data_IF_178126026251
#
_entry.id   IF_178126026251
#
_cell.length_a   1.000
_cell.length_b   1.000
_cell.length_c   1.000
_cell.angle_alpha   90.00
_cell.angle_beta   90.00
_cell.angle_gamma   90.00
#
_symmetry.space_group_name_H-M   'P 1'
#
loop_
_entity.id
_entity.type
_entity.pdbx_description
1 polymer ?
#
# COMPACT_ATOMS: atom_id res chain seq x y z
N UNK A 1 1.68 -14.24 -5.12
CA UNK A 1 0.70 -13.48 -4.69
C UNK A 1 0.78 -11.88 -4.52
N UNK A 2 1.56 -11.18 -4.14
CA UNK A 2 2.03 -10.21 -4.61
C UNK A 2 1.68 -9.91 -5.83
N UNK A 3 2.54 -10.37 -6.45
CA UNK A 3 2.51 -10.56 -8.10
C UNK A 3 1.82 -10.79 -9.24
N UNK A 4 0.76 -11.50 -8.32
CA UNK A 4 -1.38 -11.92 -9.18
C UNK A 4 -1.55 -10.08 -8.41
N UNK A 5 -1.96 -9.56 -7.30
CA UNK A 5 -2.28 -8.85 -7.14
C UNK A 5 -1.79 -7.20 -8.33
N UNK A 6 -0.75 -7.03 -8.58
CA UNK A 6 -0.07 -6.55 -9.31
C UNK A 6 -0.48 -6.08 -10.93
N UNK A 7 -0.40 -7.61 -11.04
CA UNK A 7 -1.42 -8.15 -12.61
C UNK A 7 -2.69 -7.32 -12.97
N UNK A 8 -3.11 -7.58 -11.68
CA UNK A 8 -4.40 -7.13 -11.32
C UNK A 8 -4.88 -5.75 -11.40
N UNK A 9 -4.02 -5.25 -10.56
CA UNK A 9 -4.03 -3.47 -9.74
C UNK A 9 -3.61 -2.63 -10.90
N UNK A 10 -2.00 -3.09 -11.26
CA UNK A 10 -1.24 -2.10 -11.98
C UNK A 10 -2.22 -1.33 -13.34
N UNK A 11 -2.81 -2.04 -14.37
CA UNK A 11 -3.76 -1.75 -15.31
C UNK A 11 -4.74 -0.89 -14.87
N UNK A 12 -5.19 -0.94 -13.62
CA UNK A 12 -6.29 -0.08 -13.01
C UNK A 12 -5.65 1.17 -12.67
N UNK A 13 -4.97 1.31 -12.31
CA UNK A 13 -3.62 2.61 -11.99
C UNK A 13 -3.29 3.26 -13.31
N UNK A 14 -3.28 2.67 -14.21
CA UNK A 14 -2.77 3.23 -15.20
C UNK A 14 -4.22 4.06 -16.59
N UNK A 15 -5.22 3.10 -15.97
CA UNK A 15 -6.60 3.66 -16.76
C UNK A 15 -6.66 5.29 -16.07
N UNK A 16 -6.80 4.76 -14.64
CA UNK A 16 -6.70 6.09 -13.37
C UNK A 16 -6.00 7.18 -14.06
N UNK A 17 -4.75 7.07 -14.19
CA UNK A 17 -3.80 8.21 -14.88
C UNK A 17 -4.31 8.08 -16.25
N UNK A 18 -4.72 7.89 -17.05
CA UNK A 18 -5.25 8.19 -18.19
C UNK A 18 -6.04 8.78 -18.44
N UNK A 19 -7.58 8.82 -17.42
CA UNK A 19 -8.58 9.60 -17.42
C UNK A 19 -8.51 11.16 -17.38
N UNK A 20 -7.54 10.72 -16.27
CA UNK A 20 -7.21 12.18 -15.18
C UNK A 20 -6.47 13.09 -16.45
N UNK A 21 -5.28 12.55 -16.89
CA UNK A 21 -4.47 12.94 -18.40
C UNK A 21 -5.75 13.67 -19.81
N UNK A 22 -6.42 12.85 -19.99
CA UNK A 22 -7.34 13.20 -20.96
C UNK A 22 -8.32 14.27 -20.63
N UNK A 23 -8.70 14.51 -19.12
CA UNK A 23 -9.40 15.49 -18.69
C UNK A 23 -8.61 16.95 -19.11
N UNK A 24 -7.35 16.75 -18.50
CA UNK A 24 -5.88 17.58 -18.30
C UNK A 24 -5.83 18.23 -19.67
N UNK A 25 -5.90 17.87 -20.60
CA UNK A 25 -5.65 17.81 -21.88
C UNK A 25 -6.69 18.32 -22.71
N UNK A 26 -7.66 18.71 -22.23
CA UNK A 26 -8.43 19.11 -23.06
C UNK A 26 -8.37 20.82 -22.58
N UNK A 27 -9.37 21.75 -23.03
CA UNK A 27 -9.52 22.85 -22.68
C UNK A 27 -10.32 23.30 -21.23
N UNK A 28 -10.03 24.22 -20.31
CA UNK A 28 -10.41 24.20 -19.07
C UNK A 28 -12.35 24.49 -19.52
N UNK A 29 -12.63 25.25 -20.12
CA UNK A 29 -14.23 25.44 -20.51
C UNK A 29 -14.91 23.93 -21.51
N UNK A 30 -14.16 22.94 -21.46
CA UNK A 30 -14.39 21.41 -21.82
C UNK A 30 -14.23 20.46 -20.96
N UNK A 31 -13.49 21.02 -19.95
CA UNK A 31 -13.56 19.81 -18.45
C UNK A 31 -14.55 19.61 -17.63
N UNK A 32 -14.93 18.20 -17.38
CA UNK A 32 -15.91 18.14 -16.89
C UNK A 32 -15.29 16.55 -15.72
N UNK A 33 -16.16 17.27 -14.28
CA UNK A 33 -15.69 17.02 -13.18
C UNK A 33 -16.78 15.60 -13.08
N UNK A 34 -17.60 15.30 -13.24
CA UNK A 34 -18.47 14.78 -13.67
C UNK A 34 -18.04 13.54 -14.08
N UNK A 35 -18.03 13.53 -15.86
CA UNK A 35 -17.21 12.70 -16.74
C UNK A 35 -15.96 11.90 -15.95
N UNK A 36 -15.57 12.49 -15.45
CA UNK A 36 -14.11 11.93 -14.50
C UNK A 36 -14.48 11.83 -12.99
N UNK A 37 -15.20 12.01 -12.58
CA UNK A 37 -16.02 11.17 -11.59
C UNK A 37 -16.60 9.84 -11.78
N UNK A 38 -17.16 9.69 -13.28
CA UNK A 38 -17.93 8.69 -13.51
C UNK A 38 -16.76 7.57 -14.12
N UNK A 39 -15.76 8.33 -14.64
CA UNK A 39 -14.96 7.05 -15.24
C UNK A 39 -13.99 6.27 -14.39
N UNK A 40 -13.10 7.58 -13.06
CA UNK A 40 -12.47 7.21 -12.16
C UNK A 40 -13.16 6.08 -11.21
N UNK A 41 -14.23 6.60 -10.67
CA UNK A 41 -14.73 6.14 -9.42
C UNK A 41 -14.78 4.84 -9.33
N UNK A 42 -15.32 3.85 -10.68
CA UNK A 42 -15.54 2.34 -10.61
C UNK A 42 -13.78 1.14 -10.87
N UNK A 43 -12.82 2.20 -10.91
CA UNK A 43 -11.50 1.77 -11.48
C UNK A 43 -11.16 1.41 -9.90
N UNK A 44 -11.10 2.54 -9.44
CA UNK A 44 -10.90 2.67 -7.40
C UNK A 44 -11.52 1.76 -6.36
N UNK A 45 -12.70 1.77 -7.16
CA UNK A 45 -13.79 0.69 -6.25
C UNK A 45 -13.10 -0.71 -6.64
N UNK A 46 -12.68 -0.97 -8.12
CA UNK A 46 -12.06 -2.25 -8.42
C UNK A 46 -10.79 -2.44 -7.71
N UNK A 47 -9.89 -1.42 -7.73
CA UNK A 47 -8.86 -1.75 -7.03
C UNK A 47 -8.17 -1.66 -5.55
N UNK A 48 -9.34 -0.99 -5.01
CA UNK A 48 -9.66 -1.39 -3.29
C UNK A 48 -10.27 -2.70 -3.17
N UNK A 49 -10.81 -3.31 -3.59
CA UNK A 49 -11.57 -4.94 -3.79
C UNK A 49 -10.57 -5.45 -4.07
N UNK A 50 -9.22 -5.69 -4.99
CA UNK A 50 -8.18 -6.15 -4.69
C UNK A 50 -6.95 -6.38 -4.28
N UNK A 51 -6.95 -4.94 -3.07
CA UNK A 51 -5.55 -4.97 -2.53
C UNK A 51 -6.61 -5.28 -0.79
N UNK A 52 -7.39 -5.18 -1.40
CA UNK A 52 -8.65 -6.24 0.41
C UNK A 52 -8.41 -7.31 0.57
N UNK A 53 -8.89 -8.02 -0.69
CA UNK A 53 -8.57 -9.41 -1.22
C UNK A 53 -6.69 -9.71 -0.44
N UNK A 54 -6.14 -9.08 -1.32
CA UNK A 54 -4.92 -9.24 -1.03
C UNK A 54 -4.13 -9.43 0.22
N UNK A 55 -5.13 -7.83 0.70
CA UNK A 55 -4.00 -7.68 2.11
C UNK A 55 -5.01 -9.07 2.92
N UNK A 56 -5.85 -9.35 2.82
CA UNK A 56 -6.55 -10.65 3.75
C UNK A 56 -5.62 -11.62 3.44
N UNK A 57 -5.45 -12.37 2.01
CA UNK A 57 -4.24 -13.23 1.68
C UNK A 57 -3.10 -13.45 2.45
N UNK A 58 -2.54 -12.16 2.72
CA UNK A 58 -0.95 -11.67 3.56
C UNK A 58 -1.59 -12.22 4.65
N UNK A 59 -2.48 -11.56 5.63
CA UNK A 59 -2.46 -11.63 6.87
C UNK A 59 -2.89 -13.35 6.95
N UNK A 60 -3.39 -14.53 5.79
CA UNK A 60 -3.91 -15.61 6.28
C UNK A 60 -2.57 -16.19 6.10
N UNK A 61 -1.26 -15.59 5.12
CA UNK A 61 -0.04 -16.51 5.13
C UNK A 61 0.57 -17.03 5.92
N UNK A 62 1.14 -15.77 6.77
CA UNK A 62 1.89 -16.68 8.16
C UNK A 62 1.22 -16.05 9.54
N UNK A 63 0.22 -17.10 10.18
CA UNK A 63 -0.89 -16.40 11.24
C UNK A 63 -0.04 -16.19 12.53
N UNK A 64 1.64 -17.22 12.69
CA UNK A 64 2.44 -17.93 13.54
C UNK A 64 3.90 -17.00 13.32
N UNK A 65 3.88 -16.31 12.30
CA UNK A 65 4.77 -15.64 12.22
C UNK A 65 6.15 -15.97 11.88
N UNK A 66 6.08 -17.30 11.31
CA UNK A 66 7.25 -18.43 11.27
C UNK A 66 7.80 -17.85 9.72
N UNK A 67 7.54 -17.95 9.35
CA UNK A 67 7.92 -16.51 7.57
C UNK A 67 8.70 -15.71 8.29
N UNK A 68 7.94 -14.82 8.74
CA UNK A 68 8.60 -13.83 9.31
C UNK A 68 9.96 -13.89 10.30
N UNK A 69 10.33 -15.20 10.81
CA UNK A 69 11.07 -15.31 12.15
C UNK A 69 12.06 -15.59 11.18
N UNK A 70 11.99 -16.36 10.20
CA UNK A 70 13.22 -17.25 8.88
C UNK A 70 13.91 -16.18 8.20
N UNK A 71 12.94 -15.29 8.07
CA UNK A 71 13.29 -13.82 7.11
C UNK A 71 14.60 -13.13 7.87
N UNK A 72 14.24 -13.06 9.36
CA UNK A 72 14.64 -12.14 10.50
C UNK A 72 16.26 -12.78 10.36
N UNK A 73 16.21 -14.36 10.01
CA UNK A 73 17.54 -14.31 10.51
C UNK A 73 18.55 -14.80 8.84
N UNK A 74 17.66 -14.94 7.97
CA UNK A 74 18.60 -14.02 6.46
C UNK A 74 18.99 -13.73 6.15
N UNK A 75 18.24 -12.61 7.09
CA UNK A 75 18.65 -10.84 6.78
C UNK A 75 20.23 -11.02 7.75
N UNK A 76 20.08 -11.33 9.08
CA UNK A 76 21.04 -11.20 9.85
C UNK A 76 22.38 -11.96 9.59
N UNK A 77 21.85 -12.61 8.83
CA UNK A 77 23.08 -13.56 7.92
C UNK A 77 23.71 -12.97 6.84
N UNK A 78 22.66 -11.61 6.01
CA UNK A 78 23.54 -11.16 4.81
C UNK A 78 22.86 -11.97 3.99
N UNK A 79 22.21 -12.95 3.97
CA UNK A 79 21.64 -14.19 2.73
C UNK A 79 20.11 -13.74 2.43
N UNK A 80 19.71 -13.01 1.94
CA UNK A 80 18.63 -12.90 1.22
C UNK A 80 18.19 -14.15 0.49
N UNK A 81 16.73 -14.77 0.47
CA UNK A 81 16.63 -16.40 -0.49
C UNK A 81 16.04 -15.06 -1.92
N UNK A 82 16.28 -16.10 -2.99
CA UNK A 82 15.85 -15.46 -4.38
C UNK A 82 14.09 -15.49 -3.80
N UNK A 83 13.34 -16.39 -2.98
CA UNK A 83 12.17 -15.90 -2.87
C UNK A 83 11.69 -14.84 -1.90
N UNK A 84 12.79 -14.11 -1.43
CA UNK A 84 12.48 -12.84 -0.98
C UNK A 84 12.72 -11.71 -1.54
N UNK A 85 13.81 -11.57 -2.34
CA UNK A 85 14.04 -10.79 -3.51
C UNK A 85 12.82 -10.61 -4.36
N UNK A 86 12.26 -11.73 -5.16
CA UNK A 86 10.87 -11.60 -5.85
C UNK A 86 9.73 -10.79 -4.85
N UNK A 87 9.89 -11.29 -3.71
CA UNK A 87 8.62 -10.41 -2.89
C UNK A 87 8.70 -8.95 -2.76
N UNK A 88 10.19 -8.61 -2.43
CA UNK A 88 10.56 -7.49 -2.55
C UNK A 88 10.55 -6.33 -3.59
N UNK A 89 10.69 -6.94 -4.75
CA UNK A 89 10.28 -6.54 -6.02
C UNK A 89 9.10 -6.61 -6.11
N UNK A 90 8.05 -7.32 -6.28
CA UNK A 90 6.60 -7.48 -5.94
C UNK A 90 6.41 -6.23 -5.41
N UNK A 91 6.59 -6.59 -4.07
CA UNK A 91 6.03 -5.14 -3.40
C UNK A 91 6.49 -3.75 -3.60
N UNK A 92 7.75 -3.52 -4.52
CA UNK A 92 8.38 -2.01 -4.80
C UNK A 92 7.31 -1.86 -6.09
N UNK A 93 6.99 -2.79 -7.04
CA UNK A 93 5.92 -2.46 -7.73
C UNK A 93 4.93 -2.33 -7.69
N UNK A 94 4.21 -2.74 -6.07
CA UNK A 94 3.22 -1.88 -5.89
C UNK A 94 2.96 -0.88 -5.52
N UNK A 95 3.54 -0.63 -4.76
CA UNK A 95 4.35 0.50 -4.23
C UNK A 95 4.38 2.33 -4.97
N UNK A 96 5.17 1.45 -6.03
CA UNK A 96 5.60 2.27 -7.09
C UNK A 96 4.12 2.63 -8.21
N UNK A 97 3.47 1.61 -8.77
CA UNK A 97 2.50 1.88 -8.95
C UNK A 97 1.00 2.50 -8.27
N UNK A 98 0.73 1.62 -7.59
CA UNK A 98 -0.74 1.90 -6.43
C UNK A 98 -0.25 3.39 -5.58
N UNK A 99 1.21 2.97 -4.80
CA UNK A 99 0.85 4.24 -4.10
C UNK A 99 1.14 5.72 -5.12
N UNK A 100 2.09 5.69 -5.84
CA UNK A 100 2.14 6.78 -6.82
C UNK A 100 1.02 7.29 -7.42
N UNK A 101 0.04 5.78 -8.07
CA UNK A 101 -0.87 6.35 -8.38
C UNK A 101 -2.05 7.67 -7.65
N UNK A 102 -2.38 6.93 -6.33
CA UNK A 102 -2.50 7.48 -5.32
C UNK A 102 -2.40 8.82 -4.98
N UNK A 103 -0.83 9.69 -4.90
CA UNK A 103 -0.29 11.08 -4.61
C UNK A 103 -0.34 11.40 -5.79
N UNK A 104 -0.11 11.20 -6.81
CA UNK A 104 -0.19 11.54 -8.42
C UNK A 104 -1.90 12.32 -8.43
N UNK A 105 -2.62 11.42 -8.35
CA UNK A 105 -4.38 11.83 -8.54
C UNK A 105 -5.14 12.97 -7.34
N UNK A 106 -4.15 12.49 -6.10
CA UNK A 106 -4.65 13.47 -5.17
C UNK A 106 -4.23 14.90 -5.71
N UNK A 107 -2.80 15.47 -5.90
CA UNK A 107 -2.07 16.51 -6.13
C UNK A 107 -2.61 16.64 -7.58
N UNK A 108 -3.48 16.23 -8.43
CA UNK A 108 -3.80 16.53 -9.54
C UNK A 108 -5.73 16.94 -9.26
N UNK A 109 -6.10 16.42 -8.34
CA UNK A 109 -7.61 16.31 -7.89
C UNK A 109 -7.55 17.77 -7.38
N UNK A 110 -6.36 18.23 -6.65
CA UNK A 110 -6.48 19.71 -6.03
C UNK A 110 -7.44 20.81 -7.16
N UNK A 111 -7.13 20.73 -7.94
CA UNK A 111 -7.87 21.60 -9.16
C UNK A 111 -9.11 21.69 -9.56
N UNK A 112 -9.99 20.45 -8.78
CA UNK A 112 -10.99 19.89 -9.65
C UNK A 112 -12.07 19.46 -7.57
N UNK A 113 -12.27 20.66 -7.77
CA UNK A 113 -12.98 20.61 -6.12
C UNK A 113 -13.71 19.58 -5.74
N UNK A 114 -15.13 19.32 -7.03
CA UNK A 114 -16.28 18.00 -6.94
C UNK A 114 -15.65 17.08 -6.91
N UNK A 115 -14.41 16.67 -8.36
CA UNK A 115 -14.15 15.25 -8.47
C UNK A 115 -13.06 14.80 -6.94
N UNK A 116 -12.61 15.82 -6.34
CA UNK A 116 -11.61 15.62 -5.41
C UNK A 116 -12.30 15.12 -4.17
N UNK A 117 -13.63 16.21 -3.61
CA UNK A 117 -15.01 15.00 -2.92
C UNK A 117 -15.46 14.11 -2.85
N UNK A 118 -15.33 13.55 -4.43
CA UNK A 118 -16.36 12.37 -5.05
C UNK A 118 -14.87 11.05 -4.90
N UNK A 119 -14.00 11.38 -5.28
CA UNK A 119 -12.65 10.73 -5.54
C UNK A 119 -11.66 10.47 -4.16
N UNK A 120 -11.23 11.52 -3.54
CA UNK A 120 -10.52 11.78 -2.76
C UNK A 120 -10.60 10.40 -1.60
N UNK A 121 -12.10 10.27 -0.95
CA UNK A 121 -12.69 9.16 -0.42
C UNK A 121 -11.76 8.05 -0.69
N UNK A 122 -11.89 7.42 -2.06
CA UNK A 122 -11.66 6.49 -2.45
C UNK A 122 -10.12 6.09 -2.68
N UNK A 123 -9.43 7.03 -2.86
CA UNK A 123 -7.89 7.29 -3.06
C UNK A 123 -7.54 7.09 -1.56
N UNK A 124 -8.21 7.54 -0.35
CA UNK A 124 -8.06 7.27 0.94
C UNK A 124 -8.14 5.49 1.14
N UNK A 125 -9.34 5.12 0.68
CA UNK A 125 -9.55 4.14 1.39
C UNK A 125 -8.64 2.50 0.10
N UNK A 126 -8.14 3.16 -0.77
CA UNK A 126 -7.05 2.36 -1.45
C UNK A 126 -5.52 2.46 -0.47
N UNK A 127 -5.31 3.19 -0.37
CA UNK A 127 -4.06 3.66 0.56
C UNK A 127 -4.71 2.70 1.51
N UNK A 128 -5.08 2.21 2.33
CA UNK A 128 -5.38 1.48 3.54
C UNK A 128 -4.66 0.65 3.78
N UNK A 129 -5.34 -0.43 2.39
CA UNK A 129 -5.00 -1.71 2.40
C UNK A 129 -3.18 -2.35 1.71
N UNK A 130 -2.50 -0.84 0.95
CA UNK A 130 -1.24 -0.49 0.52
C UNK A 130 -0.77 -0.84 1.58
N UNK A 131 -1.01 0.20 2.41
CA UNK A 131 -0.28 0.94 3.94
C UNK A 131 -0.06 -0.90 4.59
N UNK A 132 -0.51 -1.32 4.88
CA UNK A 132 -1.29 -2.71 5.87
C UNK A 132 -0.54 -3.85 4.96
N UNK A 133 -0.25 -4.11 3.91
CA UNK A 133 0.58 -5.38 2.94
C UNK A 133 2.04 -4.55 3.32
N UNK A 134 2.03 -3.59 3.17
CA UNK A 134 3.83 -3.12 3.05
C UNK A 134 4.25 -3.31 4.70
N UNK A 135 3.44 -2.97 5.30
CA UNK A 135 3.71 -3.03 6.81
C UNK A 135 3.57 -4.30 7.23
N UNK A 136 2.93 -5.39 6.91
CA UNK A 136 2.87 -6.77 6.99
C UNK A 136 4.12 -7.40 6.38
N UNK A 137 4.48 -7.24 4.82
CA UNK A 137 5.40 -8.04 4.32
C UNK A 137 6.62 -7.25 4.90
N UNK A 138 6.38 -6.27 5.38
CA UNK A 138 8.22 -5.56 5.48
C UNK A 138 8.82 -5.89 7.34
N UNK A 139 7.86 -6.14 7.66
CA UNK A 139 7.91 -6.70 9.00
C UNK A 139 8.45 -7.69 8.64
N UNK A 140 8.66 -8.77 8.23
CA UNK A 140 9.11 -10.07 7.71
C UNK A 140 10.37 -9.75 7.30
N UNK A 141 10.65 -8.95 6.20
CA UNK A 141 12.05 -8.58 5.34
C UNK A 141 12.27 -7.42 6.31
N UNK A 142 13.31 -7.13 7.23
CA UNK A 142 14.14 -6.15 7.50
C UNK A 142 14.76 -5.25 6.35
N UNK A 143 15.07 -5.67 5.76
CA UNK A 143 16.11 -5.06 4.50
C UNK A 143 14.91 -4.76 3.43
N UNK A 144 13.72 -5.05 3.53
CA UNK A 144 12.83 -4.21 2.29
C UNK A 144 12.45 -2.95 3.06
N UNK A 145 12.60 -2.94 4.67
CA UNK A 145 11.95 -1.60 4.95
C UNK A 145 12.83 -0.42 5.13
N UNK A 146 14.38 -0.84 4.47
CA UNK A 146 15.17 0.26 4.10
C UNK A 146 15.14 0.47 2.35
N UNK A 147 14.79 -0.47 2.28
CA UNK A 147 14.37 -0.10 0.18
C UNK A 147 13.38 0.67 0.48
N UNK A 148 12.34 0.38 0.95
CA UNK A 148 10.85 0.92 0.86
C UNK A 148 11.02 2.46 1.23
N UNK A 149 11.85 2.55 2.47
CA UNK A 149 12.24 4.03 2.55
C UNK A 149 12.73 4.62 2.34
N UNK A 150 13.83 4.29 1.32
CA UNK A 150 14.34 4.95 0.56
C UNK A 150 13.71 5.17 -0.93
N UNK A 151 12.73 4.69 -1.48
CA UNK A 151 11.52 4.55 -2.61
C UNK A 151 10.39 5.40 -2.19
N UNK A 152 10.00 5.16 -0.63
CA UNK A 152 8.93 6.39 -0.40
C UNK A 152 9.53 7.64 -0.21
N UNK A 153 10.58 8.01 0.02
CA UNK A 153 11.35 9.68 0.30
C UNK A 153 11.76 9.88 -1.12
N UNK A 154 11.54 8.88 -2.14
CA UNK A 154 12.49 9.20 -3.84
C UNK A 154 11.08 9.49 -4.16
N UNK A 155 10.09 9.20 -3.86
CA UNK A 155 8.71 9.62 -4.70
C UNK A 155 7.77 10.28 -4.16
N UNK A 156 7.87 10.84 -3.04
CA UNK A 156 6.78 11.45 -2.14
C UNK A 156 6.09 10.95 -1.21
N UNK A 157 5.73 9.71 -0.34
CA UNK A 157 4.83 9.24 -0.41
C UNK A 157 4.81 9.06 1.56
N UNK A 158 5.46 10.15 1.70
CA UNK A 158 5.38 10.91 3.23
C UNK A 158 4.33 10.37 4.46
N UNK A 159 3.07 10.66 3.25
CA UNK A 159 1.82 9.90 3.71
C UNK A 159 1.76 8.43 4.41
N UNK A 160 2.25 7.56 3.65
CA UNK A 160 2.27 6.07 3.33
C UNK A 160 3.80 5.23 4.46
N UNK A 161 4.68 6.11 4.11
CA UNK A 161 5.96 5.97 5.21
C UNK A 161 5.57 6.18 6.97
N UNK A 162 4.72 7.60 7.01
CA UNK A 162 3.86 7.42 8.09
C UNK A 162 3.05 6.49 8.26
N UNK A 163 2.17 6.09 7.74
CA UNK A 163 1.34 4.80 8.09
C UNK A 163 1.68 3.90 8.05
N UNK A 164 3.16 3.17 7.51
CA UNK A 164 3.68 1.97 8.50
C UNK A 164 4.35 2.12 9.40
N UNK A 165 4.89 3.56 9.73
CA UNK A 165 5.63 4.03 10.92
C UNK A 165 4.60 3.21 12.22
N UNK A 166 3.41 4.25 12.01
CA UNK A 166 2.53 4.29 12.24
C UNK A 166 1.74 2.73 13.00
N UNK A 167 1.52 2.12 11.74
CA UNK A 167 1.11 0.18 11.78
C UNK A 167 2.46 -0.53 12.60
N UNK A 168 3.38 -0.33 12.23
CA UNK A 168 4.24 -0.99 12.78
C UNK A 168 4.43 -0.74 14.66
N UNK A 169 4.59 0.62 15.07
CA UNK A 169 4.16 1.12 16.70
C UNK A 169 3.16 0.60 17.31
N UNK A 170 1.95 0.43 16.29
CA UNK A 170 0.88 0.10 16.83
C UNK A 170 0.87 -1.37 17.26
N UNK A 171 1.46 -2.80 16.47
CA UNK A 171 1.88 -3.87 16.91
C UNK A 171 2.72 -4.05 17.97
N UNK A 172 3.92 -3.43 17.65
CA UNK A 172 4.78 -3.52 19.00
C UNK A 172 4.39 -3.01 20.54
N UNK A 173 3.18 -1.79 20.67
CA UNK A 173 2.57 -1.46 21.80
C UNK A 173 1.68 -2.54 21.84
N UNK A 174 0.98 -3.29 20.98
CA UNK A 174 -0.07 -4.06 21.18
C UNK A 174 0.52 -5.76 21.66
N UNK A 175 2.06 -5.81 21.04
CA UNK A 175 2.77 -6.87 21.61
C UNK A 175 3.37 -6.62 23.39
N UNK A 176 3.80 -5.53 23.52
CA UNK A 176 4.08 -5.12 24.88
C UNK A 176 2.82 -5.40 25.78
N UNK A 177 1.86 -4.55 25.57
CA UNK A 177 0.89 -4.99 26.20
C UNK A 177 0.28 -5.72 26.50
N UNK A 178 0.21 -6.89 25.20
CA UNK A 178 -0.49 -8.27 25.69
C UNK A 178 0.61 -9.30 26.44
N UNK A 179 1.95 -9.00 26.37
CA UNK A 179 3.09 -9.21 27.62
C UNK A 179 3.26 -9.17 28.60
N UNK A 180 2.70 -8.01 29.07
CA UNK A 180 2.36 -7.25 30.66
C UNK A 180 1.10 -8.24 31.14
N UNK A 181 -0.01 -8.43 30.35
CA UNK A 181 -0.98 -9.22 30.63
C UNK A 181 -0.77 -10.16 30.87
N UNK A 182 -0.19 -11.07 30.42
CA UNK A 182 0.19 -12.49 30.65
C UNK A 182 1.12 -12.70 32.30
N UNK A 183 2.08 -11.51 31.93
CA UNK A 183 3.05 -11.54 32.98
C UNK A 183 2.05 -11.60 34.13
N UNK A 184 1.05 -10.66 33.95
CA UNK A 184 -0.18 -10.18 35.57
C UNK A 184 -0.92 -11.43 35.43
N UNK A 185 -0.96 -12.12 34.37
CA UNK A 185 -2.10 -13.79 34.66
C UNK A 185 -1.03 -14.52 35.35
N UNK A 186 -0.02 -14.61 35.99
CA UNK A 186 0.59 -15.73 36.12
C UNK A 186 1.12 -17.10 35.33
N UNK A 187 1.44 -16.63 33.97
CA UNK A 187 1.18 -17.78 33.40
C UNK A 187 2.53 -18.09 32.66
N UNK A 188 3.62 -17.81 33.47
CA UNK A 188 5.39 -18.35 32.99
C UNK A 188 6.01 -19.16 33.70
#
# INVERSE_FOLDING_TARGET
MIEDANSRVVPLCRMIRKHIEQMESRKEEDRSEDELVQAVKPLLIQAEKIMNETQGLIKGADPENKISNKAKQHQQAHKATPEEQRLAEALKVMIEEVGGTIEWARNKLDSYPKAKKDLGPLLDALGQPLTQIVAGVGMLLAGVLNLVGNLLSGLGLDSLLKGIVAATVSLFVCGAIMNERLFLLGLG
#
